data_IF_142210555887
#
_entry.id   IF_142210555887
#
_cell.length_a   1.000
_cell.length_b   1.000
_cell.length_c   1.000
_cell.angle_alpha   90.00
_cell.angle_beta   90.00
_cell.angle_gamma   90.00
#
_symmetry.space_group_name_H-M   'P 1'
#
loop_
_entity.id
_entity.type
_entity.pdbx_description
1 polymer ?
#
# COMPACT_ATOMS: atom_id res chain seq x y z
N UNK A 1 -33.48 -7.98 48.76
CA UNK A 1 -33.02 -7.97 47.41
C UNK A 1 -31.88 -6.12 47.21
N UNK A 2 -30.64 -6.76 47.25
CA UNK A 2 -30.13 -5.48 46.90
C UNK A 2 -29.21 -5.59 45.22
N UNK A 3 -29.90 -5.96 44.13
CA UNK A 3 -29.10 -6.06 42.78
C UNK A 3 -27.79 -5.37 42.88
N UNK A 4 -26.59 -5.90 43.17
CA UNK A 4 -25.30 -5.93 42.51
C UNK A 4 -25.51 -6.43 41.22
N UNK A 5 -24.97 -5.45 40.18
CA UNK A 5 -24.25 -5.30 38.69
C UNK A 5 -23.16 -4.41 38.70
N UNK A 6 -22.24 -4.68 39.00
CA UNK A 6 -20.70 -4.17 38.14
C UNK A 6 -20.99 -3.91 36.74
N UNK A 7 -20.35 -3.01 36.63
CA UNK A 7 -19.85 -2.70 35.63
C UNK A 7 -19.02 -3.99 34.44
N UNK A 8 -18.75 -3.37 32.81
CA UNK A 8 -18.28 -1.82 32.36
C UNK A 8 -18.72 -1.74 31.25
N UNK A 9 -18.82 -0.28 30.51
CA UNK A 9 -18.51 -0.48 28.94
C UNK A 9 -17.35 0.51 28.99
N UNK A 10 -16.32 0.30 28.50
CA UNK A 10 -15.22 1.31 28.73
C UNK A 10 -15.25 1.59 27.06
N UNK A 11 -16.03 2.96 27.04
CA UNK A 11 -15.67 3.77 26.16
C UNK A 11 -14.47 4.33 26.66
N UNK A 12 -13.31 3.61 25.97
CA UNK A 12 -12.38 4.45 25.55
C UNK A 12 -12.36 5.43 24.46
N UNK A 13 -12.27 6.60 24.56
CA UNK A 13 -12.38 7.76 23.04
C UNK A 13 -10.81 7.45 22.78
N UNK A 14 -10.45 6.59 21.98
CA UNK A 14 -8.95 5.76 21.55
C UNK A 14 -8.63 5.42 21.03
N UNK A 15 -9.42 5.29 19.59
CA UNK A 15 -8.95 4.87 18.08
C UNK A 15 -9.74 5.79 17.13
N UNK A 16 -9.10 6.82 16.88
CA UNK A 16 -9.45 7.64 15.23
C UNK A 16 -9.56 6.24 14.44
N UNK A 17 -10.13 5.88 13.91
CA UNK A 17 -9.80 4.82 12.67
C UNK A 17 -9.01 5.40 11.87
N UNK A 18 -7.78 4.36 11.73
CA UNK A 18 -6.52 5.00 11.31
C UNK A 18 -7.05 5.27 10.12
N UNK A 19 -7.11 6.64 9.46
CA UNK A 19 -8.12 6.91 8.11
C UNK A 19 -7.28 5.76 7.03
N UNK A 20 -8.09 5.32 6.39
CA UNK A 20 -7.83 4.67 5.24
C UNK A 20 -6.75 5.65 4.25
N UNK A 21 -5.43 5.20 3.94
CA UNK A 21 -5.09 6.39 3.09
C UNK A 21 -6.19 6.59 2.58
N UNK A 22 -6.36 7.62 1.18
CA UNK A 22 -7.29 7.69 0.18
C UNK A 22 -6.72 6.76 -0.97
N UNK A 23 -7.45 6.07 -1.93
CA UNK A 23 -6.58 5.77 -3.37
C UNK A 23 -5.32 6.43 -3.82
N UNK A 24 -5.66 8.16 -3.93
CA UNK A 24 -5.00 9.06 -4.34
C UNK A 24 -3.52 9.05 -3.34
N UNK A 25 -3.84 9.17 -2.24
CA UNK A 25 -2.53 8.92 -1.31
C UNK A 25 -1.80 8.18 -1.14
N UNK A 26 -2.63 6.33 -1.02
CA UNK A 26 -1.48 5.60 -1.82
C UNK A 26 -0.89 5.21 -3.17
N UNK A 27 -1.71 6.10 -4.11
CA UNK A 27 -0.50 6.18 -5.16
C UNK A 27 0.39 7.03 -5.17
N UNK A 28 0.28 8.30 -4.49
CA UNK A 28 1.36 8.87 -4.27
C UNK A 28 2.64 8.30 -3.58
N UNK A 29 2.35 7.78 -2.43
CA UNK A 29 2.95 7.54 -1.54
C UNK A 29 4.03 6.39 -2.02
N UNK A 30 2.85 5.17 -3.15
CA UNK A 30 3.30 3.95 -3.84
C UNK A 30 4.61 4.57 -4.50
N UNK A 31 4.43 5.44 -5.25
CA UNK A 31 5.11 5.78 -6.77
C UNK A 31 6.30 6.78 -6.22
N UNK A 32 6.43 7.74 -4.95
CA UNK A 32 7.31 7.74 -4.10
C UNK A 32 8.14 6.85 -3.58
N UNK A 33 7.33 6.01 -3.10
CA UNK A 33 8.48 5.07 -2.58
C UNK A 33 9.22 4.05 -3.21
N UNK A 34 8.94 3.62 -4.53
CA UNK A 34 9.37 2.78 -5.52
C UNK A 34 10.39 3.44 -6.33
N UNK A 35 10.02 4.87 -6.53
CA UNK A 35 11.45 6.27 -6.95
C UNK A 35 12.24 6.07 -5.86
N UNK A 36 11.97 6.32 -4.75
CA UNK A 36 13.45 6.21 -3.58
C UNK A 36 13.60 4.94 -3.25
N UNK A 37 13.50 3.66 -3.14
CA UNK A 37 13.69 2.70 -3.38
C UNK A 37 14.37 1.62 -4.22
N UNK A 38 14.16 1.92 -5.44
CA UNK A 38 13.98 0.81 -7.07
C UNK A 38 14.96 2.07 -7.33
N UNK A 39 14.78 3.80 -7.47
CA UNK A 39 15.35 4.32 -8.38
C UNK A 39 14.41 4.46 -10.12
N UNK A 40 13.08 3.95 -9.52
CA UNK A 40 12.23 3.92 -11.13
C UNK A 40 11.56 4.83 -10.87
N UNK A 41 12.00 5.54 -12.37
CA UNK A 41 10.45 6.91 -12.69
C UNK A 41 9.72 6.24 -12.84
N UNK A 42 8.76 8.12 -12.89
CA UNK A 42 7.16 7.60 -13.45
C UNK A 42 7.13 7.10 -14.90
N UNK A 43 7.95 7.38 -15.48
CA UNK A 43 7.79 7.19 -16.97
C UNK A 43 8.16 5.37 -16.61
N UNK A 44 8.76 4.98 -16.47
CA UNK A 44 9.22 3.54 -16.27
C UNK A 44 7.89 2.37 -15.51
N UNK A 45 7.79 3.04 -14.67
CA UNK A 45 6.52 2.76 -14.29
C UNK A 45 5.01 2.46 -14.84
N UNK A 46 5.02 3.50 -15.69
CA UNK A 46 3.97 3.47 -16.54
C UNK A 46 4.09 2.42 -17.70
N UNK A 47 5.52 2.26 -18.42
CA UNK A 47 6.17 1.56 -19.30
C UNK A 47 5.84 -0.25 -18.39
N UNK A 48 5.76 -0.53 -17.40
CA UNK A 48 5.49 -1.70 -16.92
C UNK A 48 4.40 -1.74 -17.02
N UNK A 49 3.55 -1.26 -15.99
CA UNK A 49 2.28 -1.17 -15.99
C UNK A 49 1.14 -0.82 -17.14
N UNK A 50 1.62 -0.08 -17.70
CA UNK A 50 1.32 0.32 -19.43
C UNK A 50 -0.73 1.83 -19.01
N UNK A 51 -0.49 1.93 -18.04
CA UNK A 51 -1.47 2.67 -17.58
C UNK A 51 -0.33 3.98 -16.78
N UNK A 52 -0.71 5.35 -16.40
CA UNK A 52 -0.72 6.32 -15.80
C UNK A 52 -0.55 6.19 -14.22
N UNK A 53 0.76 6.25 -13.41
CA UNK A 53 0.48 5.91 -12.17
C UNK A 53 -0.29 6.93 -11.15
N UNK A 54 -0.56 7.76 -11.82
CA UNK A 54 -1.61 8.93 -11.43
C UNK A 54 -2.97 8.13 -11.23
N UNK A 55 -3.03 6.89 -12.11
CA UNK A 55 -4.34 6.37 -12.64
C UNK A 55 -4.82 5.27 -12.07
N UNK A 56 -3.61 4.35 -11.01
CA UNK A 56 -3.37 3.02 -10.65
C UNK A 56 -4.86 2.40 -9.80
N UNK A 57 -5.56 1.89 -9.94
CA UNK A 57 -6.52 1.76 -9.48
C UNK A 57 -5.90 0.72 -8.25
N UNK A 58 -7.26 0.06 -6.77
CA UNK A 58 -6.61 -0.70 -5.92
C UNK A 58 -5.87 -2.00 -6.46
N UNK A 59 -6.27 -2.23 -6.86
CA UNK A 59 -5.54 -3.81 -8.23
C UNK A 59 -3.88 -3.74 -8.45
N UNK A 60 -4.01 -2.22 -9.15
CA UNK A 60 -2.73 -1.43 -10.02
C UNK A 60 -1.76 -1.08 -8.38
N UNK A 61 -2.26 -0.27 -7.46
CA UNK A 61 -1.08 0.03 -6.31
C UNK A 61 -1.15 -1.43 -5.92
N UNK A 62 -1.73 -2.32 -5.52
CA UNK A 62 -1.25 -3.47 -4.31
C UNK A 62 -0.24 -4.29 -5.78
N UNK A 63 -0.33 -4.34 -7.41
CA UNK A 63 0.13 -5.27 -8.05
C UNK A 63 1.92 -4.60 -7.68
N UNK A 64 2.22 -3.74 -7.85
CA UNK A 64 2.96 -2.45 -7.37
C UNK A 64 3.48 -2.30 -6.15
N UNK A 65 2.74 -2.71 -5.48
CA UNK A 65 3.42 -2.99 -3.61
C UNK A 65 3.66 -4.24 -3.74
N UNK A 66 2.90 -5.17 -3.74
CA UNK A 66 3.83 -6.68 -3.99
C UNK A 66 4.85 -6.72 -4.60
N UNK A 67 5.05 -6.18 -6.02
CA UNK A 67 6.73 -6.35 -6.81
C UNK A 67 7.53 -5.47 -5.48
N UNK A 68 7.02 -4.48 -5.36
CA UNK A 68 8.11 -3.57 -4.11
C UNK A 68 8.70 -4.53 -3.29
N UNK A 69 7.57 -5.33 -2.57
CA UNK A 69 8.15 -6.54 -1.39
C UNK A 69 9.06 -7.44 -1.80
N UNK A 70 8.66 -8.47 -3.51
CA UNK A 70 9.54 -9.25 -3.84
C UNK A 70 10.67 -8.67 -4.37
N UNK A 71 10.87 -7.36 -5.06
CA UNK A 71 11.95 -6.88 -5.18
C UNK A 71 13.01 -6.47 -3.83
N UNK A 72 12.10 -6.02 -2.87
CA UNK A 72 13.22 -6.05 -1.69
C UNK A 72 13.76 -7.41 -0.75
N UNK A 73 12.87 -8.24 -1.29
CA UNK A 73 12.82 -9.80 -0.16
C UNK A 73 14.31 -10.42 -1.51
N UNK A 74 14.10 -10.61 -2.43
CA UNK A 74 14.82 -10.84 -3.31
C UNK A 74 15.57 -10.49 -3.92
N UNK A 75 15.87 -8.99 -3.16
CA UNK A 75 17.30 -8.37 -3.54
C UNK A 75 17.35 -7.93 -5.25
N UNK A 76 16.56 -7.79 -5.66
CA UNK A 76 16.23 -7.73 -6.71
C UNK A 76 15.64 -6.24 -7.25
N UNK A 77 15.60 -6.03 -9.01
CA UNK A 77 14.81 -4.88 -9.90
C UNK A 77 13.77 -5.24 -9.66
N UNK A 78 13.30 -3.89 -9.55
CA UNK A 78 11.77 -3.49 -9.41
C UNK A 78 11.07 -4.56 -10.76
N UNK A 79 11.75 -4.63 -11.70
CA UNK A 79 11.00 -4.88 -13.44
C UNK A 79 10.62 -6.16 -13.26
N UNK A 80 11.87 -7.13 -12.28
CA UNK A 80 12.23 -8.40 -12.25
C UNK A 80 11.27 -8.77 -11.33
N UNK A 81 11.30 -7.92 -9.96
CA UNK A 81 9.82 -8.60 -9.14
C UNK A 81 8.23 -8.63 -10.10
N UNK A 82 8.30 -6.89 -10.69
CA UNK A 82 7.06 -6.59 -11.12
C UNK A 82 6.38 -7.90 -12.26
N UNK A 83 7.20 -8.30 -12.93
CA UNK A 83 7.05 -9.59 -13.85
C UNK A 83 6.56 -10.55 -13.09
N UNK A 84 7.28 -11.14 -11.66
CA UNK A 84 6.88 -12.07 -11.36
C UNK A 84 5.34 -12.37 -10.88
N UNK A 85 4.90 -10.76 -10.13
CA UNK A 85 3.70 -10.39 -9.93
C UNK A 85 2.70 -10.65 -11.07
N UNK A 86 3.10 -10.50 -12.12
CA UNK A 86 2.16 -10.33 -13.39
C UNK A 86 1.86 -11.81 -13.90
N UNK A 87 3.03 -12.38 -13.66
CA UNK A 87 2.88 -14.46 -13.78
C UNK A 87 2.30 -14.59 -13.29
#
# INVERSE_FOLDING_TARGET
PQSATSSPDDQRPGQAPKRALSIEERRKNLVIAVQQKFGVSRGELKGMMGVDPESFNEDEINIIREAAKIAKAQNCDFKTAFNQVKQ
#
